data_IF_683133284768
#
_entry.id   IF_683133284768
#
_cell.length_a   1.000
_cell.length_b   1.000
_cell.length_c   1.000
_cell.angle_alpha   90.00
_cell.angle_beta   90.00
_cell.angle_gamma   90.00
#
_symmetry.space_group_name_H-M   'P 1'
#
loop_
_entity.id
_entity.type
_entity.pdbx_description
1 polymer ?
#
# COMPACT_ATOMS: atom_id res chain seq x y z
N UNK A 1 -10.88 -12.62 -4.21
CA UNK A 1 -12.46 -13.61 -4.56
C UNK A 1 -12.95 -14.52 -5.72
N UNK A 2 -13.07 -13.55 -6.45
CA UNK A 2 -13.75 -14.05 -7.74
C UNK A 2 -12.80 -14.85 -8.63
N UNK A 3 -11.48 -14.49 -8.59
CA UNK A 3 -10.06 -14.80 -8.97
C UNK A 3 -9.82 -15.91 -8.71
N UNK A 4 -9.76 -15.88 -7.11
CA UNK A 4 -9.56 -17.17 -6.50
C UNK A 4 -10.22 -18.09 -6.26
N UNK A 5 -11.39 -18.19 -6.58
CA UNK A 5 -12.66 -18.76 -6.82
C UNK A 5 -12.87 -19.88 -8.44
N UNK A 6 -12.28 -18.45 -9.04
CA UNK A 6 -12.45 -19.24 -10.71
C UNK A 6 -11.26 -20.43 -11.03
N UNK A 7 -10.03 -19.79 -10.72
CA UNK A 7 -8.67 -20.66 -10.82
C UNK A 7 -8.62 -21.88 -9.70
N UNK A 8 -9.40 -21.83 -8.96
CA UNK A 8 -9.67 -23.25 -8.46
C UNK A 8 -10.80 -24.28 -8.33
N UNK A 9 -11.34 -24.17 -9.86
CA UNK A 9 -12.57 -24.69 -10.36
C UNK A 9 -12.06 -25.65 -11.46
N UNK A 10 -10.63 -26.04 -11.48
CA UNK A 10 -10.51 -27.03 -12.38
C UNK A 10 -11.13 -28.04 -12.52
N UNK A 11 -11.86 -28.72 -14.01
CA UNK A 11 -12.82 -28.97 -14.05
C UNK A 11 -13.60 -29.66 -13.30
N UNK A 12 -14.35 -28.63 -12.06
CA UNK A 12 -15.11 -29.12 -11.38
C UNK A 12 -16.58 -27.82 -10.91
N UNK A 13 -17.70 -28.27 -10.39
CA UNK A 13 -18.60 -27.09 -10.12
C UNK A 13 -18.21 -26.44 -8.67
N UNK A 14 -18.92 -25.63 -7.97
CA UNK A 14 -18.43 -24.71 -6.92
C UNK A 14 -19.52 -26.00 -5.82
N UNK A 15 -18.53 -26.24 -4.64
CA UNK A 15 -19.19 -26.46 -3.38
C UNK A 15 -20.41 -26.00 -2.83
N UNK A 16 -21.39 -25.97 -2.07
CA UNK A 16 -22.26 -25.36 -1.17
C UNK A 16 -20.80 -24.36 -0.37
N UNK A 17 -20.15 -24.62 0.06
CA UNK A 17 -19.20 -23.05 0.73
C UNK A 17 -18.63 -22.36 -0.20
N UNK A 18 -17.98 -22.91 -1.03
CA UNK A 18 -17.77 -21.80 -2.32
C UNK A 18 -19.02 -21.12 -2.75
N UNK A 19 -20.34 -21.47 -2.89
CA UNK A 19 -21.30 -20.72 -3.47
C UNK A 19 -21.92 -19.79 -2.29
N UNK A 20 -21.85 -19.85 -1.28
CA UNK A 20 -21.86 -19.32 -0.01
C UNK A 20 -21.03 -17.97 0.31
N UNK A 21 -19.93 -18.17 0.13
CA UNK A 21 -18.50 -17.17 0.34
C UNK A 21 -18.75 -16.69 -0.99
N UNK A 22 -19.13 -16.77 -1.81
CA UNK A 22 -19.89 -16.13 -3.19
C UNK A 22 -20.36 -14.92 -3.32
N UNK A 23 -22.17 -15.86 -2.49
CA UNK A 23 -23.34 -14.91 -2.12
C UNK A 23 -22.41 -13.84 -1.00
N UNK A 24 -21.88 -14.40 0.09
CA UNK A 24 -21.45 -13.35 1.12
C UNK A 24 -20.69 -11.93 0.36
N UNK A 25 -20.07 -12.45 -0.34
CA UNK A 25 -19.18 -11.17 -1.42
C UNK A 25 -19.85 -10.63 -1.89
N UNK A 26 -20.54 -11.03 -3.03
CA UNK A 26 -21.48 -10.03 -3.96
C UNK A 26 -22.59 -9.30 -2.89
N UNK A 27 -22.99 -9.77 -1.22
CA UNK A 27 -23.53 -8.71 -0.70
C UNK A 27 -22.64 -7.36 -0.28
N UNK A 28 -21.61 -7.47 -0.44
CA UNK A 28 -21.03 -6.43 -0.20
C UNK A 28 -20.45 -5.62 -1.20
N UNK A 29 -19.97 -6.20 -2.21
CA UNK A 29 -20.50 -4.97 -3.78
C UNK A 29 -20.51 -4.08 -3.75
N UNK A 30 -21.76 -3.71 -3.51
CA UNK A 30 -22.04 -2.26 -3.39
C UNK A 30 -21.37 -1.04 -2.22
N UNK A 31 -21.43 -1.59 -0.98
CA UNK A 31 -20.48 -1.14 -0.08
C UNK A 31 -19.04 -0.68 -0.73
N UNK A 32 -18.15 -2.04 -1.23
CA UNK A 32 -16.88 -1.52 -1.68
C UNK A 32 -16.94 -0.93 -2.89
N UNK A 33 -17.84 -0.59 -3.79
CA UNK A 33 -17.92 0.28 -4.88
C UNK A 33 -18.09 1.45 -4.06
N UNK A 34 -18.72 1.86 -3.19
CA UNK A 34 -19.02 3.55 -3.26
C UNK A 34 -17.50 4.03 -2.53
N UNK A 35 -17.47 2.74 -1.51
CA UNK A 35 -15.71 2.81 -0.62
C UNK A 35 -14.80 3.29 -1.95
N UNK A 36 -14.51 2.45 -2.97
CA UNK A 36 -13.80 2.51 -4.51
C UNK A 36 -13.93 4.11 -4.56
N UNK A 37 -15.15 4.31 -4.90
CA UNK A 37 -15.12 5.49 -5.94
C UNK A 37 -14.98 7.31 -4.69
N UNK A 38 -15.24 7.00 -3.40
CA UNK A 38 -14.72 7.91 -2.60
C UNK A 38 -13.23 7.88 -2.78
N UNK A 39 -12.27 6.74 -2.43
CA UNK A 39 -11.14 6.46 -2.30
C UNK A 39 -10.23 6.92 -3.48
N UNK A 40 -10.78 6.88 -5.07
CA UNK A 40 -10.37 7.43 -6.28
C UNK A 40 -10.55 9.19 -6.47
N UNK A 41 -11.50 9.46 -5.48
CA UNK A 41 -11.93 10.76 -5.56
C UNK A 41 -10.45 11.61 -4.22
N UNK A 42 -9.77 10.55 -3.15
CA UNK A 42 -9.27 11.14 -2.24
C UNK A 42 -7.79 10.79 -2.25
N UNK A 43 -7.66 9.87 -3.59
CA UNK A 43 -6.17 9.37 -3.98
C UNK A 43 -5.31 10.36 -3.55
N UNK A 44 -5.58 11.67 -4.20
CA UNK A 44 -4.40 12.40 -4.47
C UNK A 44 -4.37 13.65 -3.45
N UNK A 45 -5.30 14.01 -2.37
CA UNK A 45 -5.36 14.56 -1.49
C UNK A 45 -4.64 13.90 -0.30
N UNK A 46 -4.60 12.42 -0.61
CA UNK A 46 -4.08 11.78 0.92
C UNK A 46 -2.50 11.78 -0.01
N UNK A 47 -2.08 11.73 -0.87
CA UNK A 47 -0.45 11.54 -1.37
C UNK A 47 -0.29 13.03 -1.08
N UNK A 48 -0.88 13.96 -1.40
CA UNK A 48 -0.41 15.41 -0.83
C UNK A 48 0.01 15.50 0.47
N UNK A 49 -0.93 14.95 1.61
CA UNK A 49 -0.74 14.94 2.86
C UNK A 49 0.06 14.53 3.47
N UNK A 50 0.48 12.79 2.69
CA UNK A 50 1.73 12.47 3.18
C UNK A 50 2.83 13.33 2.62
N UNK A 51 2.90 13.66 1.37
CA UNK A 51 4.01 14.26 1.21
C UNK A 51 4.46 15.76 1.61
N UNK A 52 3.39 16.82 2.27
CA UNK A 52 3.07 17.74 2.96
C UNK A 52 4.28 17.44 4.49
N UNK A 53 3.32 16.31 5.35
CA UNK A 53 4.22 15.88 6.26
C UNK A 53 5.91 15.35 6.00
N UNK A 54 6.16 14.98 4.71
CA UNK A 54 7.35 14.52 4.70
C UNK A 54 8.58 15.33 3.97
N UNK A 55 8.09 16.51 3.71
CA UNK A 55 8.47 17.92 3.32
C UNK A 55 9.02 17.99 4.53
N UNK A 56 8.03 18.61 5.65
CA UNK A 56 8.32 19.37 7.12
C UNK A 56 9.54 18.33 7.79
N UNK A 57 9.32 16.95 7.67
CA UNK A 57 10.43 16.13 8.62
C UNK A 57 11.40 16.03 7.65
N UNK A 58 11.80 16.31 6.43
CA UNK A 58 12.85 15.78 5.87
C UNK A 58 12.96 16.72 4.66
N UNK A 59 13.66 18.23 5.50
CA UNK A 59 13.61 19.31 4.57
C UNK A 59 14.55 18.98 3.54
N UNK A 60 15.53 18.31 3.85
CA UNK A 60 16.94 18.11 2.96
C UNK A 60 16.71 17.39 1.94
N UNK A 61 15.35 16.40 1.93
CA UNK A 61 15.76 15.59 1.21
C UNK A 61 15.30 16.07 -0.49
N UNK A 62 14.54 17.28 -0.26
CA UNK A 62 14.46 17.62 -1.84
C UNK A 62 16.20 18.48 -2.56
N UNK A 63 16.91 18.53 -1.66
CA UNK A 63 18.16 18.67 -2.23
C UNK A 63 19.30 17.88 -2.99
N UNK A 64 18.94 16.70 -2.29
CA UNK A 64 19.34 15.42 -2.65
C UNK A 64 18.71 14.43 -3.61
N UNK A 65 17.60 14.53 -3.53
CA UNK A 65 16.49 13.79 -4.66
C UNK A 65 15.80 15.03 -5.23
N UNK A 66 16.16 16.06 -6.06
CA UNK A 66 15.16 17.14 -6.62
C UNK A 66 13.83 16.99 -6.76
N UNK A 67 13.37 15.83 -7.12
CA UNK A 67 12.14 14.83 -8.07
C UNK A 67 11.66 13.92 -7.16
N UNK A 68 12.32 14.12 -5.93
CA UNK A 68 12.08 12.62 -5.11
C UNK A 68 10.20 12.95 -4.80
N UNK A 69 10.21 14.15 -4.25
CA UNK A 69 8.99 14.11 -3.89
C UNK A 69 7.99 13.77 -4.49
N UNK A 70 7.80 14.77 -5.88
CA UNK A 70 7.04 14.57 -7.33
C UNK A 70 6.67 12.94 -7.11
N UNK A 71 8.25 12.04 -7.75
CA UNK A 71 7.98 10.94 -7.77
C UNK A 71 6.74 10.00 -6.57
N UNK A 72 6.96 11.01 -5.02
CA UNK A 72 6.63 10.09 -3.93
C UNK A 72 4.98 10.44 -3.96
N UNK A 73 4.43 11.46 -4.48
CA UNK A 73 3.12 12.38 -4.42
C UNK A 73 2.44 11.12 -5.60
N UNK A 74 3.22 10.78 -7.15
CA UNK A 74 2.49 9.63 -7.67
C UNK A 74 2.38 8.31 -7.07
N UNK A 75 3.62 7.87 -6.70
CA UNK A 75 3.45 6.55 -5.98
C UNK A 75 2.58 6.39 -4.68
N UNK A 76 2.64 7.59 -3.89
CA UNK A 76 1.76 6.91 -2.82
C UNK A 76 0.09 7.18 -3.49
N UNK A 77 -0.14 8.17 -4.30
CA UNK A 77 -1.39 8.01 -5.04
C UNK A 77 -1.46 6.37 -5.72
N UNK A 78 -0.40 5.90 -6.27
CA UNK A 78 -0.68 4.29 -7.28
C UNK A 78 -0.80 3.32 -5.77
N UNK A 79 -0.12 3.64 -5.08
CA UNK A 79 -0.28 2.63 -3.72
C UNK A 79 -1.95 2.65 -3.01
N UNK A 80 -2.33 3.86 -2.67
CA UNK A 80 -3.99 4.01 -2.76
C UNK A 80 -4.62 3.54 -3.43
N UNK A 81 -4.56 3.44 -5.58
CA UNK A 81 -5.16 2.67 -6.00
C UNK A 81 -5.20 1.53 -6.03
N UNK A 82 -3.91 0.82 -5.70
CA UNK A 82 -3.81 -0.40 -5.64
C UNK A 82 -4.57 -1.34 -4.01
N UNK A 83 -4.31 -0.45 -3.19
CA UNK A 83 -4.80 -0.68 -2.06
C UNK A 83 -6.83 -0.86 -2.31
N UNK A 84 -7.23 0.01 -3.01
CA UNK A 84 -8.45 -0.02 -3.25
C UNK A 84 -8.95 -0.98 -4.13
N UNK A 85 -7.97 -1.36 -5.06
CA UNK A 85 -8.41 -2.54 -6.04
C UNK A 85 -8.51 -3.71 -5.24
N UNK A 86 -7.59 -3.87 -4.45
CA UNK A 86 -7.16 -5.09 -3.24
C UNK A 86 -8.47 -5.35 -2.75
N UNK A 87 -9.06 -4.30 -2.35
CA UNK A 87 -9.96 -4.49 -1.09
C UNK A 87 -11.35 -4.93 -2.15
N UNK A 88 -11.78 -3.52 -3.73
CA UNK A 88 -12.72 -4.56 -4.11
C UNK A 88 -12.68 -5.47 -4.67
N UNK A 89 -11.80 -6.13 -4.80
CA UNK A 89 -11.60 -7.40 -5.42
C UNK A 89 -11.36 -8.84 -4.27
N UNK A 90 -11.08 -8.27 -3.31
CA UNK A 90 -10.43 -9.28 -1.91
C UNK A 90 -9.64 -9.79 -2.66
N UNK A 91 -8.48 -9.40 -2.92
CA UNK A 91 -7.13 -10.34 -3.48
C UNK A 91 -5.64 -10.23 -2.94
N UNK A 92 -5.33 -9.89 -2.05
CA UNK A 92 -3.99 -9.83 -1.45
C UNK A 92 -2.95 -10.31 -2.36
N UNK A 93 -3.23 -11.81 -2.11
CA UNK A 93 -2.36 -12.46 -3.12
C UNK A 93 -1.95 -12.32 -4.48
N UNK A 94 -2.70 -11.99 -5.22
CA UNK A 94 -2.54 -11.57 -6.50
C UNK A 94 -1.89 -10.45 -6.41
N UNK A 95 -2.10 -9.23 -5.61
CA UNK A 95 -1.09 -8.14 -6.17
C UNK A 95 0.06 -8.49 -5.27
N UNK A 96 0.03 -9.44 -4.48
CA UNK A 96 1.71 -9.43 -4.09
C UNK A 96 2.51 -10.15 -4.97
N UNK A 97 2.11 -11.06 -6.18
CA UNK A 97 2.42 -11.49 -7.03
C UNK A 97 2.85 -10.51 -8.59
N UNK A 98 1.82 -10.03 -8.57
CA UNK A 98 1.72 -8.74 -9.71
C UNK A 98 2.75 -7.45 -9.76
N UNK A 99 2.28 -7.03 -8.61
CA UNK A 99 3.00 -5.37 -7.99
C UNK A 99 3.63 -5.55 -6.43
N UNK A 100 3.35 -6.36 -5.23
CA UNK A 100 4.30 -6.09 -4.46
C UNK A 100 5.21 -6.48 -4.16
N UNK A 101 5.74 -7.77 -4.50
CA UNK A 101 7.50 -8.02 -4.72
C UNK A 101 8.03 -7.26 -5.71
N UNK A 102 7.65 -7.10 -7.07
CA UNK A 102 8.32 -5.82 -7.78
C UNK A 102 8.46 -4.65 -7.29
N UNK A 103 7.65 -4.23 -6.39
CA UNK A 103 7.60 -2.96 -6.02
C UNK A 103 8.36 -2.60 -4.81
N UNK A 104 8.90 -3.73 -3.90
CA UNK A 104 9.39 -4.12 -3.14
C UNK A 104 10.95 -4.12 -3.34
N UNK A 105 11.07 -4.86 -4.43
CA UNK A 105 12.58 -4.44 -5.11
C UNK A 105 13.05 -2.75 -5.58
N UNK A 106 12.20 -2.52 -5.64
CA UNK A 106 11.73 -1.13 -6.05
C UNK A 106 12.68 0.19 -4.74
N UNK A 107 11.68 -0.17 -3.92
CA UNK A 107 11.81 0.17 -2.23
C UNK A 107 13.53 -0.07 -2.03
N UNK A 108 14.22 -1.41 -2.06
CA UNK A 108 15.30 -1.77 -1.94
C UNK A 108 16.61 -1.10 -2.55
N UNK A 109 16.36 -0.19 -3.74
CA UNK A 109 16.95 0.11 -5.07
C UNK A 109 17.50 1.20 -4.86
N UNK A 110 16.21 2.16 -4.34
CA UNK A 110 16.11 3.59 -3.91
C UNK A 110 16.46 3.66 -2.81
N UNK A 111 17.62 3.24 -2.02
CA UNK A 111 18.29 3.46 -0.88
C UNK A 111 17.71 4.44 0.24
N UNK A 112 16.00 5.11 0.93
CA UNK A 112 15.73 5.35 1.40
C UNK A 112 15.69 4.15 2.57
N UNK A 113 16.28 5.55 3.92
CA UNK A 113 16.22 4.38 5.58
C UNK A 113 14.78 4.07 5.99
N UNK A 114 15.10 2.41 6.18
CA UNK A 114 13.79 2.33 7.45
C UNK A 114 12.84 3.27 7.57
N UNK A 115 13.63 4.42 8.47
CA UNK A 115 13.21 5.52 9.08
C UNK A 115 12.06 5.75 8.20
N UNK A 116 12.50 6.64 7.30
CA UNK A 116 12.02 7.59 5.91
C UNK A 116 10.81 6.42 5.59
N UNK A 117 11.12 5.60 5.11
CA UNK A 117 9.73 4.38 4.88
C UNK A 117 8.69 4.09 5.71
N UNK A 118 9.24 3.91 7.03
CA UNK A 118 8.09 4.19 7.99
C UNK A 118 7.38 4.91 8.19
N UNK A 119 8.00 6.47 8.71
CA UNK A 119 7.28 7.23 8.69
C UNK A 119 6.61 7.92 7.31
N UNK A 120 6.78 7.58 6.22
CA UNK A 120 6.44 7.61 5.09
C UNK A 120 4.63 6.79 5.11
N UNK A 121 4.52 5.28 5.31
CA UNK A 121 3.62 4.88 5.49
C UNK A 121 2.48 4.83 6.94
N UNK A 122 3.54 5.30 7.88
CA UNK A 122 2.55 5.87 9.35
C UNK A 122 1.82 6.96 8.67
N UNK A 123 2.41 7.84 7.79
CA UNK A 123 1.65 9.16 7.53
C UNK A 123 0.36 9.12 6.52
N UNK A 124 0.69 8.27 5.71
CA UNK A 124 0.18 7.58 4.52
C UNK A 124 -1.32 6.91 5.03
N UNK A 125 -1.33 5.86 5.99
CA UNK A 125 -2.13 5.57 7.15
C UNK A 125 -3.05 6.55 7.68
N UNK A 126 -2.79 7.90 8.62
CA UNK A 126 -3.55 8.68 8.91
C UNK A 126 -4.05 9.65 8.20
N UNK A 127 -3.12 10.21 7.00
CA UNK A 127 -3.93 10.78 5.91
C UNK A 127 -4.91 10.30 5.34
N UNK A 128 -5.12 8.49 5.21
CA UNK A 128 -6.71 8.02 4.95
C UNK A 128 -7.31 7.78 5.68
N UNK A 129 -6.69 7.72 7.01
CA UNK A 129 -8.04 8.41 8.07
C UNK A 129 -8.49 9.72 8.30
N UNK A 130 -7.83 10.46 7.77
CA UNK A 130 -8.41 12.07 7.58
C UNK A 130 -9.32 11.97 6.46
N UNK A 131 -8.60 11.93 5.39
CA UNK A 131 -9.67 11.82 4.55
C UNK A 131 -10.80 11.52 3.83
N UNK A 132 -10.97 10.15 4.45
CA UNK A 132 -11.67 9.20 4.38
C UNK A 132 -13.34 8.95 5.41
N UNK A 133 -13.90 8.58 5.23
CA UNK A 133 -15.66 8.03 5.83
C UNK A 133 -14.78 6.71 6.74
N UNK A 134 -15.41 7.03 8.29
CA UNK A 134 -14.93 5.85 8.76
C UNK A 134 -15.21 4.67 7.90
N UNK A 135 -16.54 4.23 7.09
CA UNK A 135 -16.75 2.81 6.63
C UNK A 135 -15.80 2.85 5.31
N UNK A 136 -15.52 3.47 4.76
CA UNK A 136 -14.73 3.47 3.49
C UNK A 136 -13.22 3.02 4.46
N UNK A 137 -12.67 4.10 5.39
CA UNK A 137 -11.29 3.31 5.48
C UNK A 137 -11.04 2.15 6.37
N UNK A 138 -12.70 1.91 7.36
CA UNK A 138 -12.23 0.52 7.91
C UNK A 138 -12.45 -0.57 7.01
N UNK A 139 -12.67 -0.78 5.71
CA UNK A 139 -12.82 -1.57 4.26
C UNK A 139 -11.52 -1.71 4.08
N UNK A 140 -10.91 -0.13 3.67
CA UNK A 140 -9.32 -0.29 3.27
C UNK A 140 -8.47 -0.93 3.39
N UNK A 141 -8.45 -0.34 5.59
CA UNK A 141 -7.65 -0.70 6.52
C UNK A 141 -6.64 -2.32 5.95
N UNK A 142 -8.11 -3.14 6.42
CA UNK A 142 -6.49 -4.30 6.02
C UNK A 142 -5.77 -4.50 4.48
N UNK A 143 -6.41 -3.99 3.68
CA UNK A 143 -4.81 -4.00 2.34
C UNK A 143 -3.92 -2.94 2.43
N UNK A 144 -3.99 -1.58 3.30
CA UNK A 144 -3.06 -1.05 3.55
C UNK A 144 -2.22 -1.39 4.44
N UNK A 145 -2.90 -1.79 5.46
CA UNK A 145 -2.04 -2.84 6.78
C UNK A 145 -0.92 -3.94 5.90
N UNK A 146 -1.66 -4.80 4.72
CA UNK A 146 -0.56 -5.96 3.94
C UNK A 146 0.18 -4.66 3.12
N UNK A 147 -0.15 -4.21 2.59
CA UNK A 147 0.87 -3.42 1.97
C UNK A 147 2.17 -3.07 2.63
N UNK A 148 1.59 -2.30 4.04
CA UNK A 148 2.38 -1.64 4.87
C UNK A 148 3.73 -2.45 5.31
N UNK A 149 3.40 -3.94 6.02
CA UNK A 149 3.90 -4.55 6.22
C UNK A 149 5.19 -5.49 5.55
N UNK A 150 4.27 -5.83 4.03
CA UNK A 150 4.80 -6.91 3.39
C UNK A 150 6.26 -5.52 2.55
N UNK A 151 5.74 -4.16 2.82
CA UNK A 151 6.72 -3.40 1.82
C UNK A 151 7.92 -2.95 2.66
N UNK A 152 7.68 -2.61 4.14
CA UNK A 152 8.34 -2.43 5.29
C UNK A 152 9.34 -3.49 5.16
N UNK A 153 9.17 -4.57 4.84
CA UNK A 153 10.12 -6.28 4.94
C UNK A 153 11.40 -5.94 3.94
N UNK A 154 11.58 -4.82 3.71
CA UNK A 154 13.10 -4.63 2.58
C UNK A 154 14.57 -4.31 3.93
N UNK A 155 15.57 -5.32 3.87
CA UNK A 155 16.89 -5.13 4.07
C UNK A 155 16.96 -3.71 4.47
N UNK A 156 17.97 -2.98 5.32
CA UNK A 156 18.90 -1.68 5.81
C UNK A 156 19.52 -1.76 5.09
N UNK A 157 19.52 -0.58 4.27
CA UNK A 157 20.42 0.08 3.02
C UNK A 157 22.01 0.19 3.86
N UNK A 158 23.07 0.27 3.41
CA UNK A 158 24.17 0.62 3.72
C UNK A 158 23.84 2.24 3.46
N UNK A 159 23.57 3.07 3.35
CA UNK A 159 23.44 4.49 3.27
C UNK A 159 21.86 4.99 3.38
N UNK A 160 21.66 6.30 4.01
CA UNK A 160 20.14 6.38 4.14
C UNK A 160 19.73 7.68 2.76
N UNK A 161 18.69 8.14 3.04
CA UNK A 161 17.98 8.85 2.00
C UNK A 161 18.58 10.31 1.61
N UNK A 162 19.96 10.49 2.41
CA UNK A 162 20.88 11.95 2.83
C UNK A 162 21.84 11.43 2.19
N UNK A 163 22.15 10.28 1.38
CA UNK A 163 23.73 8.99 1.18
C UNK A 163 24.47 9.35 2.44
N UNK A 164 24.24 9.34 3.54
CA UNK A 164 24.98 9.39 4.50
C UNK A 164 25.16 7.44 4.94
N UNK A 165 26.30 6.99 5.55
CA UNK A 165 26.33 5.95 6.00
C UNK A 165 25.40 5.51 7.25
N UNK A 166 24.58 4.22 6.91
CA UNK A 166 23.73 3.98 8.12
C UNK A 166 24.76 3.34 8.96
N UNK A 167 24.90 3.41 10.56
CA UNK A 167 25.78 2.54 11.51
C UNK A 167 25.38 1.28 11.06
N UNK A 168 26.10 0.20 10.72
CA UNK A 168 25.69 -1.15 10.96
C UNK A 168 25.56 -1.46 12.09
N UNK A 169 24.27 -1.97 11.88
CA UNK A 169 23.94 -2.87 13.33
C UNK A 169 24.80 -4.03 13.22
N UNK A 170 25.64 -4.83 14.29
CA UNK A 170 26.08 -6.04 14.08
C UNK A 170 24.81 -7.00 14.20
N UNK A 171 25.09 -7.65 12.97
CA UNK A 171 24.53 -8.82 13.12
C UNK A 171 24.44 -9.39 14.28
N UNK A 172 23.49 -9.69 15.25
CA UNK A 172 23.31 -10.73 16.47
C UNK A 172 23.79 -12.21 15.58
N UNK A 173 25.04 -12.55 16.18
CA UNK A 173 24.45 -14.29 16.02
C UNK A 173 23.84 -15.01 16.43
#
# INVERSE_FOLDING_TARGET
MLLSVMTKLDGRYLKSRERADLKAYIGTIRNRRTAYDEIRRKALPVAEGVIAEQRKRYPDFAKIRPQGFEKGTRDIHSLTNIAANMMLQEATEFYDSMFTEWYRTILKAVHMSPQFLQDTFKSWQVQLEVNLTADTHALLRPYVQHLTDFLLNVPVPVKDETGRRLAQIPASV
#
